data_IF_536138205961
#
_entry.id   IF_536138205961
#
_cell.length_a   1.000
_cell.length_b   1.000
_cell.length_c   1.000
_cell.angle_alpha   90.00
_cell.angle_beta   90.00
_cell.angle_gamma   90.00
#
_symmetry.space_group_name_H-M   'P 1'
#
loop_
_entity.id
_entity.type
_entity.pdbx_description
1 polymer ?
#
# COMPACT_ATOMS: atom_id res chain seq x y z
N UNK A 1 -9.21 6.34 -67.87
CA UNK A 1 -9.74 5.18 -67.25
C UNK A 1 -8.72 5.76 -65.68
N UNK A 2 -9.76 6.14 -64.66
CA UNK A 2 -9.44 6.63 -63.12
C UNK A 2 -9.74 6.14 -62.27
N UNK A 3 -9.00 5.31 -61.55
CA UNK A 3 -9.51 4.75 -59.96
C UNK A 3 -9.18 5.69 -59.05
N UNK A 4 -10.35 6.27 -57.99
CA UNK A 4 -9.42 6.48 -56.88
C UNK A 4 -9.27 5.68 -55.84
N UNK A 5 -8.51 6.62 -55.02
CA UNK A 5 -7.43 5.66 -54.10
C UNK A 5 -8.58 5.03 -52.68
N UNK A 6 -8.36 3.88 -52.38
CA UNK A 6 -8.77 3.28 -50.70
C UNK A 6 -8.20 4.16 -49.81
N UNK A 7 -8.90 5.23 -49.30
CA UNK A 7 -8.35 5.85 -47.96
C UNK A 7 -9.46 5.53 -46.92
N UNK A 8 -9.32 4.22 -46.30
CA UNK A 8 -9.33 3.44 -45.27
C UNK A 8 -8.96 4.22 -44.08
N UNK A 9 -9.70 5.47 -43.76
CA UNK A 9 -9.79 5.96 -42.17
C UNK A 9 -9.80 5.75 -41.33
N UNK A 10 -8.74 5.02 -40.63
CA UNK A 10 -8.61 3.86 -39.55
C UNK A 10 -9.37 5.26 -38.67
N UNK A 11 -10.36 4.93 -37.70
CA UNK A 11 -10.42 5.45 -36.34
C UNK A 11 -9.60 4.71 -35.58
N UNK A 12 -9.28 5.08 -34.63
CA UNK A 12 -8.45 5.15 -33.37
C UNK A 12 -8.57 6.31 -32.30
N UNK A 13 -10.10 6.04 -31.64
CA UNK A 13 -10.01 7.37 -30.70
C UNK A 13 -8.84 6.71 -29.51
N UNK A 14 -7.87 8.15 -29.69
CA UNK A 14 -7.10 8.27 -28.33
C UNK A 14 -7.91 8.38 -26.83
N UNK A 15 -8.12 6.89 -26.82
CA UNK A 15 -8.40 7.11 -24.93
C UNK A 15 -7.33 7.39 -24.39
N UNK A 16 -7.21 9.07 -24.44
CA UNK A 16 -6.48 9.55 -23.22
C UNK A 16 -6.67 9.24 -22.28
N UNK A 17 -6.22 8.01 -21.02
CA UNK A 17 -6.15 7.96 -19.94
C UNK A 17 -6.25 9.08 -19.46
N UNK A 18 -7.45 9.94 -18.85
CA UNK A 18 -7.24 10.85 -18.31
C UNK A 18 -6.38 10.37 -16.82
N UNK A 19 -5.28 10.11 -16.31
CA UNK A 19 -4.52 10.22 -15.28
C UNK A 19 -5.46 11.40 -14.68
N UNK A 20 -5.99 11.01 -13.93
CA UNK A 20 -6.92 12.22 -12.80
C UNK A 20 -5.45 12.30 -11.74
N UNK A 21 -5.16 13.73 -12.00
CA UNK A 21 -4.17 14.04 -10.80
C UNK A 21 -4.55 13.37 -9.18
N UNK A 22 -4.37 12.35 -8.72
CA UNK A 22 -4.68 11.96 -7.35
C UNK A 22 -4.67 12.78 -6.32
N UNK A 23 -5.57 13.69 -5.79
CA UNK A 23 -5.70 14.36 -4.37
C UNK A 23 -4.86 13.66 -3.34
N UNK A 24 -4.30 14.79 -2.63
CA UNK A 24 -3.81 14.59 -1.02
C UNK A 24 -4.61 13.59 -0.47
N UNK A 25 -4.63 12.82 0.00
CA UNK A 25 -5.67 12.42 1.21
C UNK A 25 -5.57 13.46 2.50
N UNK A 26 -7.08 13.59 3.05
CA UNK A 26 -7.24 14.34 3.92
C UNK A 26 -6.09 13.88 4.97
N UNK A 27 -6.27 15.15 5.83
CA UNK A 27 -5.74 14.68 7.20
C UNK A 27 -6.19 13.49 8.42
N UNK A 28 -5.36 12.67 8.08
CA UNK A 28 -5.51 11.36 9.14
C UNK A 28 -6.30 10.15 8.89
N UNK A 29 -6.69 10.18 6.90
CA UNK A 29 -7.52 9.01 6.47
C UNK A 29 -6.47 7.79 6.72
N UNK A 30 -5.48 7.68 6.39
CA UNK A 30 -4.54 6.53 6.78
C UNK A 30 -4.46 6.61 7.69
N UNK A 31 -4.53 6.94 9.00
CA UNK A 31 -4.23 6.73 10.49
C UNK A 31 -5.79 5.98 10.88
N UNK A 32 -6.70 6.46 10.51
CA UNK A 32 -7.87 6.13 10.63
C UNK A 32 -8.58 5.26 10.02
N UNK A 33 -7.91 4.76 8.75
CA UNK A 33 -8.32 3.32 8.40
C UNK A 33 -7.30 1.95 9.03
N UNK A 34 -5.65 2.70 9.09
CA UNK A 34 -5.26 1.93 10.28
C UNK A 34 -5.46 1.65 11.44
N UNK A 35 -6.61 2.11 12.23
CA UNK A 35 -7.24 2.21 13.37
C UNK A 35 -7.79 1.32 13.53
N UNK A 36 -8.57 0.20 12.82
CA UNK A 36 -9.04 -1.02 13.26
C UNK A 36 -8.39 -2.05 13.04
N UNK A 37 -6.77 -1.90 12.97
CA UNK A 37 -5.73 -2.97 12.87
C UNK A 37 -5.18 -2.69 14.13
N UNK A 38 -5.09 -2.01 15.20
CA UNK A 38 -4.29 -1.85 16.35
C UNK A 38 -5.58 -3.18 17.32
N UNK A 39 -6.66 -3.43 17.31
CA UNK A 39 -7.01 -4.35 17.55
C UNK A 39 -7.15 -5.94 16.67
N UNK A 40 -6.22 -5.99 15.65
CA UNK A 40 -6.23 -7.14 15.45
C UNK A 40 -4.99 -8.44 16.24
N UNK A 41 -5.44 -9.49 16.13
CA UNK A 41 -4.63 -10.62 17.31
C UNK A 41 -3.50 -10.94 16.31
N UNK A 42 -3.17 -10.81 14.73
CA UNK A 42 -2.44 -10.50 14.34
C UNK A 42 -1.17 -9.43 15.06
N UNK A 43 -1.32 -8.55 14.75
CA UNK A 43 -0.76 -7.43 15.62
C UNK A 43 -0.02 -7.51 16.60
N UNK A 44 -0.32 -8.14 17.55
CA UNK A 44 -0.11 -8.39 19.14
C UNK A 44 0.73 -9.36 18.82
N UNK A 45 0.60 -10.81 18.19
CA UNK A 45 1.52 -11.83 18.18
C UNK A 45 3.04 -11.49 17.01
N UNK A 46 2.67 -10.67 16.37
CA UNK A 46 3.68 -10.17 15.66
C UNK A 46 4.56 -9.17 16.52
N UNK A 47 4.10 -8.18 17.36
CA UNK A 47 4.92 -7.33 18.26
C UNK A 47 4.88 -8.18 19.33
N UNK A 48 4.68 -9.22 19.71
CA UNK A 48 5.30 -10.39 20.89
C UNK A 48 6.29 -11.07 19.73
N UNK A 49 6.19 -11.55 18.98
CA UNK A 49 7.84 -11.36 18.35
C UNK A 49 8.66 -11.01 18.09
N UNK A 50 8.90 -9.55 17.55
CA UNK A 50 9.39 -8.65 17.68
C UNK A 50 9.88 -8.02 18.81
N UNK A 51 9.39 -8.52 20.03
CA UNK A 51 9.54 -7.91 21.15
C UNK A 51 9.37 -6.00 20.95
N UNK A 52 8.53 -5.62 20.69
CA UNK A 52 7.89 -4.67 20.72
C UNK A 52 6.04 -4.45 21.02
N UNK A 53 6.36 -3.22 21.62
CA UNK A 53 4.51 -2.74 21.68
C UNK A 53 3.70 -2.78 20.41
N UNK A 54 2.48 -3.24 20.22
CA UNK A 54 1.69 -3.06 19.08
C UNK A 54 1.73 -1.49 18.35
N UNK A 55 1.61 -0.61 19.51
CA UNK A 55 1.59 0.66 19.09
C UNK A 55 3.09 1.09 18.14
N UNK A 56 3.78 0.64 18.80
CA UNK A 56 5.30 0.82 17.94
C UNK A 56 5.59 0.58 16.84
N UNK A 57 4.73 -0.98 16.60
CA UNK A 57 4.65 -1.27 14.50
C UNK A 57 3.98 -0.95 13.80
N UNK A 58 2.86 -0.45 14.33
CA UNK A 58 1.58 0.41 13.69
C UNK A 58 2.42 1.41 13.29
N UNK A 59 3.10 2.65 13.86
CA UNK A 59 3.91 4.04 13.99
C UNK A 59 4.55 3.40 12.77
N UNK A 60 5.77 2.47 12.62
CA UNK A 60 6.61 1.87 12.00
C UNK A 60 7.98 2.38 12.48
N UNK A 61 7.95 2.51 14.14
CA UNK A 61 8.69 2.56 14.63
C UNK A 61 10.27 1.62 13.85
N UNK A 62 11.59 2.54 14.31
CA UNK A 62 12.99 1.61 13.54
C UNK A 62 13.35 0.83 13.87
N UNK A 63 12.96 -0.74 13.42
CA UNK A 63 13.56 -1.96 13.80
C UNK A 63 14.99 -1.92 13.91
N UNK A 64 15.71 -2.50 14.80
CA UNK A 64 16.72 -3.18 14.46
C UNK A 64 17.08 -4.60 13.76
N UNK A 65 18.00 -4.10 13.39
CA UNK A 65 18.69 -5.86 11.91
C UNK A 65 17.88 -6.97 12.68
N UNK A 66 18.18 -7.40 14.40
CA UNK A 66 17.58 -8.76 14.70
C UNK A 66 16.12 -8.50 14.60
N UNK A 67 15.44 -7.76 14.95
CA UNK A 67 13.63 -6.86 14.72
C UNK A 67 13.06 -7.89 13.38
N UNK A 68 13.70 -6.75 12.68
CA UNK A 68 13.64 -7.18 10.80
C UNK A 68 13.94 -8.60 10.32
N UNK A 69 14.42 -9.31 10.99
CA UNK A 69 14.68 -10.84 11.20
C UNK A 69 13.48 -10.99 11.76
N UNK A 70 13.43 -11.09 12.84
CA UNK A 70 12.01 -11.66 13.99
C UNK A 70 10.98 -11.45 12.87
N UNK A 71 10.89 -9.73 12.56
CA UNK A 71 9.52 -9.63 11.66
C UNK A 71 8.78 -9.94 10.40
N UNK A 72 10.56 -10.47 9.68
CA UNK A 72 10.60 -11.24 8.42
C UNK A 72 9.91 -12.97 8.59
N UNK A 73 10.44 -13.52 9.81
CA UNK A 73 10.41 -14.88 9.96
C UNK A 73 8.89 -15.41 10.66
N UNK A 74 8.54 -13.92 11.28
CA UNK A 74 7.19 -14.39 12.13
C UNK A 74 5.48 -14.36 11.36
N UNK A 75 5.12 -15.74 10.72
CA UNK A 75 3.81 -15.64 10.17
C UNK A 75 2.90 -14.63 10.39
N UNK A 76 2.92 -14.36 11.61
CA UNK A 76 1.90 -13.67 12.65
C UNK A 76 2.04 -11.71 11.91
N UNK A 77 3.52 -11.47 11.68
CA UNK A 77 3.86 -10.36 11.02
C UNK A 77 3.29 -10.31 9.35
N UNK A 78 3.78 -11.28 8.60
CA UNK A 78 2.71 -11.29 7.52
C UNK A 78 1.22 -11.13 7.35
N UNK A 79 0.54 -12.20 8.54
CA UNK A 79 -1.08 -11.96 8.74
C UNK A 79 -0.93 -10.59 9.35
N UNK A 80 -0.39 -10.20 9.73
CA UNK A 80 -0.86 -8.26 10.08
C UNK A 80 -0.75 -7.45 9.55
N UNK A 81 0.76 -7.76 8.27
CA UNK A 81 0.65 -6.97 7.29
C UNK A 81 -0.36 -7.05 6.11
N UNK A 82 -0.83 -8.34 6.28
CA UNK A 82 -2.28 -8.53 5.34
C UNK A 82 -3.50 -7.72 5.58
N UNK A 83 -3.68 -7.95 6.94
CA UNK A 83 -4.90 -6.75 7.54
C UNK A 83 -4.57 -5.59 7.13
N UNK A 84 -3.37 -4.82 7.47
CA UNK A 84 -3.13 -3.75 7.10
C UNK A 84 -3.52 -3.22 5.48
N UNK A 85 -2.84 -4.08 4.47
CA UNK A 85 -3.17 -3.81 3.17
C UNK A 85 -4.57 -3.91 2.51
N UNK A 86 -5.16 -4.64 3.76
CA UNK A 86 -6.87 -4.73 3.11
C UNK A 86 -7.46 -3.39 3.90
N UNK A 87 -7.04 -3.02 4.61
CA UNK A 87 -7.55 -1.38 5.32
C UNK A 87 -7.18 -0.44 4.26
N UNK A 88 -6.16 -0.57 3.58
CA UNK A 88 -5.61 0.91 2.69
C UNK A 88 -6.16 0.40 1.43
N UNK A 89 -6.51 -0.30 0.85
CA UNK A 89 -7.44 -0.95 -0.40
C UNK A 89 -9.03 -0.15 -0.08
N UNK A 90 -9.37 -0.30 1.06
CA UNK A 90 -10.70 -0.03 1.28
C UNK A 90 -11.19 1.17 1.22
N UNK A 91 -10.00 2.75 0.94
CA UNK A 91 -9.52 3.25 1.49
C UNK A 91 -10.20 4.73 -0.38
N UNK A 92 -11.26 4.75 0.13
CA UNK A 92 -12.45 5.69 -1.12
C UNK A 92 -12.63 6.99 -0.95
N UNK A 93 -12.42 8.06 -2.22
CA UNK A 93 -11.76 7.46 -3.14
C UNK A 93 -9.97 7.42 -2.87
N UNK A 94 -9.54 6.80 -3.79
CA UNK A 94 -7.68 6.61 -4.00
C UNK A 94 -7.26 7.95 -3.82
N UNK A 95 -6.28 8.31 -2.90
CA UNK A 95 -5.83 9.70 -2.72
C UNK A 95 -4.22 8.77 -2.67
N UNK A 96 -3.23 10.53 -2.26
CA UNK A 96 -1.69 10.51 -1.98
C UNK A 96 -1.96 10.79 -0.54
N UNK A 97 -1.04 9.78 -0.06
CA UNK A 97 -0.36 9.21 1.38
C UNK A 97 0.89 10.89 1.76
N UNK A 98 0.26 11.33 1.87
CA UNK A 98 1.07 12.86 2.17
C UNK A 98 2.81 12.16 3.08
N UNK A 99 3.07 11.07 3.71
CA UNK A 99 4.08 10.46 4.55
C UNK A 99 4.82 10.03 3.35
N UNK A 100 4.08 9.09 2.73
CA UNK A 100 5.06 8.14 1.43
C UNK A 100 5.19 8.72 0.09
N UNK A 101 4.10 9.54 0.17
CA UNK A 101 4.19 9.89 -1.84
C UNK A 101 3.54 9.24 -2.13
N UNK A 102 3.01 8.03 -1.80
CA UNK A 102 2.26 6.77 -2.43
C UNK A 102 1.21 6.81 -2.72
N UNK A 103 0.35 6.26 -3.82
CA UNK A 103 -1.40 6.27 -3.57
C UNK A 103 -1.40 5.04 -2.60
N UNK A 104 -2.90 5.58 -1.99
CA UNK A 104 -3.33 4.23 -0.82
C UNK A 104 -3.77 2.74 -1.88
N UNK A 105 -4.00 3.24 -3.33
CA UNK A 105 -4.03 1.43 -3.74
C UNK A 105 -2.42 1.16 -4.10
N UNK A 106 -1.03 1.67 -4.18
CA UNK A 106 -0.18 1.56 -4.64
C UNK A 106 0.94 0.78 -2.96
N UNK A 107 0.15 1.62 -1.99
CA UNK A 107 0.29 1.56 -0.57
C UNK A 107 -0.20 -0.01 -0.14
N UNK A 108 -1.66 0.01 -0.58
CA UNK A 108 -2.34 -1.45 -0.25
C UNK A 108 -2.12 -2.19 -1.54
N UNK A 109 -1.41 -2.22 -2.35
CA UNK A 109 -0.67 -3.49 -3.15
C UNK A 109 0.37 -3.70 -2.41
N UNK A 110 1.31 -3.04 -1.19
CA UNK A 110 2.39 -3.80 -1.33
C UNK A 110 2.69 -4.99 -0.46
N UNK A 111 3.97 -6.03 -1.20
CA UNK A 111 3.55 -7.31 -0.83
C UNK A 111 4.32 -7.20 0.69
N UNK A 112 4.54 -8.45 1.35
CA UNK A 112 5.11 -8.70 2.68
C UNK A 112 6.84 -8.34 2.24
N UNK A 113 7.06 -9.32 1.26
CA UNK A 113 8.52 -9.06 0.90
C UNK A 113 9.20 -7.69 0.24
N UNK A 114 8.76 -6.41 0.11
CA UNK A 114 8.71 -5.31 -0.34
C UNK A 114 8.82 -4.68 1.01
N UNK A 115 7.79 -4.82 2.00
CA UNK A 115 7.85 -4.12 3.16
C UNK A 115 9.41 -4.81 4.02
N UNK A 116 9.70 -5.59 4.44
CA UNK A 116 10.62 -6.31 4.36
C UNK A 116 11.56 -5.72 3.83
N UNK A 117 12.16 -5.76 2.72
CA UNK A 117 12.86 -5.17 2.16
C UNK A 117 13.34 -3.47 2.20
N UNK A 118 11.96 -2.64 2.35
CA UNK A 118 11.95 -1.55 2.99
C UNK A 118 12.61 -1.28 3.91
N UNK A 119 12.74 -2.50 5.20
CA UNK A 119 13.00 -2.51 6.46
C UNK A 119 14.78 -2.97 6.39
N UNK A 120 15.47 -3.00 5.56
CA UNK A 120 16.64 -3.06 5.51
C UNK A 120 17.62 -2.21 4.57
N UNK A 121 16.61 -1.60 4.27
CA UNK A 121 17.20 -0.24 2.82
C UNK A 121 17.79 1.11 3.45
#
# INVERSE_FOLDING_TARGET
>A
MVWPAIASCWLSSSVFAQHDALDLCPAGTVQLALSGVLSSPHLVQCANSIGMSPEAVVRNDRLTSAQVVAFRDASSCASYHHDMMDKLLRIYPVCVDPVSRMSTATLGSMTFAQRVKSLTS
#
